data_IF_604843913628
#
_entry.id   IF_604843913628
#
_cell.length_a   1.000
_cell.length_b   1.000
_cell.length_c   1.000
_cell.angle_alpha   90.00
_cell.angle_beta   90.00
_cell.angle_gamma   90.00
#
_symmetry.space_group_name_H-M   'P 1'
#
loop_
_entity.id
_entity.type
_entity.pdbx_description
1 polymer ?
#
# COMPACT_ATOMS: atom_id res chain seq x y z
N UNK A 1 45.06 -23.20 7.71
CA UNK A 1 43.56 -22.64 7.25
C UNK A 1 43.76 -21.10 6.61
N UNK A 2 43.47 -20.77 6.28
CA UNK A 2 43.52 -19.29 5.52
C UNK A 2 42.10 -18.46 6.26
N UNK A 3 42.79 -17.58 7.05
CA UNK A 3 41.54 -16.65 8.48
C UNK A 3 40.98 -16.09 7.26
N UNK A 4 39.70 -15.63 7.03
CA UNK A 4 39.06 -15.16 6.70
C UNK A 4 38.48 -14.13 6.99
N UNK A 5 39.51 -12.51 6.62
CA UNK A 5 39.69 -11.69 7.23
C UNK A 5 38.31 -10.28 6.90
N UNK A 6 38.00 -10.24 8.01
CA UNK A 6 36.62 -8.99 8.25
C UNK A 6 37.17 -7.95 7.08
N UNK A 7 36.24 -7.77 6.07
CA UNK A 7 36.64 -6.43 5.59
C UNK A 7 35.13 -5.05 5.55
N UNK A 8 35.34 -4.06 5.05
CA UNK A 8 34.41 -2.99 5.27
C UNK A 8 33.84 -2.95 3.79
N UNK A 9 32.52 -3.55 3.65
CA UNK A 9 32.12 -3.36 2.00
C UNK A 9 32.18 -1.79 1.43
N UNK A 10 32.65 -1.83 0.21
CA UNK A 10 32.61 -0.50 -0.27
C UNK A 10 30.83 -0.20 -0.04
N UNK A 11 30.33 0.83 -0.80
CA UNK A 11 29.15 1.52 -0.43
C UNK A 11 27.86 1.15 -1.17
N UNK A 12 28.44 1.16 -2.33
CA UNK A 12 27.28 0.37 -3.25
C UNK A 12 27.28 -1.12 -3.43
N UNK A 13 28.17 -2.22 -2.73
CA UNK A 13 27.81 -3.46 -2.16
C UNK A 13 26.61 -3.25 -1.09
N UNK A 14 27.03 -2.47 -0.07
CA UNK A 14 26.75 -2.26 0.92
C UNK A 14 25.04 -1.84 0.93
N UNK A 15 24.67 -0.97 -0.40
CA UNK A 15 23.43 -0.45 -0.79
C UNK A 15 22.69 -1.49 -1.60
N UNK A 16 22.90 -2.23 -1.77
CA UNK A 16 22.60 -2.96 -3.06
C UNK A 16 22.42 -4.53 -2.30
N UNK A 17 23.19 -5.08 -0.80
CA UNK A 17 22.35 -6.09 0.01
C UNK A 17 21.40 -5.43 0.89
N UNK A 18 21.39 -3.98 1.45
CA UNK A 18 20.54 -3.48 2.72
C UNK A 18 19.45 -3.35 1.41
N UNK A 19 18.86 -2.93 0.28
CA UNK A 19 18.05 -2.94 -0.95
C UNK A 19 17.43 -4.25 -0.91
N UNK A 20 17.92 -5.52 -0.84
CA UNK A 20 17.63 -6.59 -0.50
C UNK A 20 16.74 -6.69 0.80
N UNK A 21 16.44 -6.58 1.51
CA UNK A 21 15.16 -6.23 2.70
C UNK A 21 14.25 -5.23 2.46
N UNK A 22 14.03 -4.38 1.53
CA UNK A 22 13.08 -3.15 0.98
C UNK A 22 12.82 -3.91 -0.33
N UNK A 23 13.62 -4.08 -1.36
CA UNK A 23 12.80 -4.36 -2.49
C UNK A 23 13.31 -5.85 -2.84
N UNK A 24 12.38 -6.68 -2.81
CA UNK A 24 12.15 -8.05 -3.00
C UNK A 24 11.30 -8.15 -4.78
N UNK A 25 10.67 -7.71 -5.01
CA UNK A 25 10.71 -7.68 -6.44
C UNK A 25 9.42 -6.16 -6.74
N UNK A 26 8.72 -6.40 -7.96
CA UNK A 26 8.76 -5.16 -8.69
C UNK A 26 7.35 -4.80 -7.84
N UNK A 27 6.74 -5.54 -7.30
CA UNK A 27 5.26 -4.86 -6.58
C UNK A 27 5.74 -4.15 -5.11
N UNK A 28 7.03 -4.62 -4.55
CA UNK A 28 7.22 -3.84 -3.20
C UNK A 28 8.13 -2.46 -3.94
N UNK A 29 8.44 -2.25 -5.12
CA UNK A 29 8.86 -0.85 -5.46
C UNK A 29 7.51 -0.07 -5.47
N UNK A 30 6.45 -0.33 -6.63
CA UNK A 30 5.15 0.07 -6.34
C UNK A 30 4.60 0.27 -5.43
N UNK A 31 4.52 -0.64 -4.04
CA UNK A 31 4.01 -0.15 -2.71
C UNK A 31 4.62 0.79 -2.01
N UNK A 32 6.24 1.19 -1.90
CA UNK A 32 6.55 2.13 -1.58
C UNK A 32 6.87 3.21 -2.31
N UNK A 33 6.88 2.86 -3.37
CA UNK A 33 6.54 4.47 -3.93
C UNK A 33 4.79 5.12 -4.10
N UNK A 34 3.97 3.92 -3.77
CA UNK A 34 2.51 4.51 -3.55
C UNK A 34 2.52 5.06 -2.11
N UNK A 35 2.59 4.45 -1.31
CA UNK A 35 2.92 4.36 -0.07
C UNK A 35 3.15 6.28 0.16
N UNK A 36 4.36 6.33 -0.76
CA UNK A 36 5.25 7.95 -0.40
C UNK A 36 4.09 8.93 -1.23
N UNK A 37 3.44 8.50 -2.28
CA UNK A 37 2.75 9.49 -2.91
C UNK A 37 1.14 9.68 -1.81
N UNK A 38 0.87 8.53 -1.30
CA UNK A 38 -0.33 8.85 -0.50
C UNK A 38 -0.05 9.95 0.97
N UNK A 39 1.69 9.52 1.53
CA UNK A 39 1.83 10.45 2.52
C UNK A 39 2.07 11.86 2.11
N UNK A 40 2.16 12.14 0.53
CA UNK A 40 2.19 13.50 0.07
C UNK A 40 0.83 14.08 0.07
N UNK A 41 -0.09 13.07 0.49
CA UNK A 41 -1.48 13.97 0.22
C UNK A 41 -1.81 14.02 -1.38
N UNK A 42 -1.12 12.97 -1.62
CA UNK A 42 -2.08 12.94 -3.22
C UNK A 42 -3.52 11.96 -3.29
N UNK A 43 -4.09 12.90 -4.10
CA UNK A 43 -5.89 12.38 -4.31
C UNK A 43 -5.46 11.45 -5.59
N UNK A 44 -4.83 11.68 -6.42
CA UNK A 44 -4.46 11.06 -8.10
C UNK A 44 -3.29 10.11 -8.31
N UNK A 45 -3.20 9.07 -8.32
CA UNK A 45 -2.19 8.26 -8.44
C UNK A 45 -2.37 7.41 -9.59
N UNK A 46 -0.98 7.69 -10.66
CA UNK A 46 -0.86 7.07 -11.60
C UNK A 46 0.15 6.11 -11.65
N UNK A 47 0.26 4.52 -12.17
CA UNK A 47 1.22 3.62 -12.23
C UNK A 47 0.79 3.02 -13.86
N UNK A 48 2.28 2.78 -14.24
CA UNK A 48 2.50 2.79 -15.62
C UNK A 48 3.64 1.38 -15.00
N UNK A 49 3.44 0.71 -15.59
CA UNK A 49 4.48 -0.99 -15.82
C UNK A 49 4.72 -1.84 -17.04
N UNK A 50 5.79 -1.91 -17.52
CA UNK A 50 5.79 -2.95 -18.90
C UNK A 50 7.14 -4.12 -18.05
N UNK A 51 7.05 -4.99 -18.90
CA UNK A 51 7.93 -6.05 -18.24
C UNK A 51 7.37 -7.01 -17.11
N UNK A 52 6.43 -6.62 -16.19
CA UNK A 52 5.96 -6.75 -15.12
C UNK A 52 6.44 -5.95 -14.07
N UNK A 53 6.80 -4.66 -14.54
CA UNK A 53 7.30 -3.62 -13.96
C UNK A 53 9.38 -4.16 -13.46
N UNK A 54 9.53 -4.66 -14.60
CA UNK A 54 11.08 -5.50 -14.34
C UNK A 54 11.76 -4.85 -15.40
N UNK A 55 11.10 -4.01 -16.34
CA UNK A 55 11.84 -3.23 -17.26
C UNK A 55 11.47 -1.36 -17.39
N UNK A 56 10.14 -1.20 -16.98
CA UNK A 56 9.69 0.05 -16.63
C UNK A 56 8.68 -0.06 -15.23
N UNK A 57 8.60 0.82 -14.33
CA UNK A 57 7.82 1.52 -13.49
C UNK A 57 7.75 2.79 -13.13
N UNK A 58 6.34 3.65 -13.70
CA UNK A 58 6.56 4.72 -13.51
C UNK A 58 4.84 5.14 -12.43
N UNK A 59 5.10 6.04 -11.38
CA UNK A 59 4.43 6.42 -10.32
C UNK A 59 4.47 7.65 -10.74
N UNK A 60 3.27 8.80 -10.98
CA UNK A 60 2.63 9.63 -11.10
C UNK A 60 1.81 10.29 -9.70
N UNK A 61 1.74 11.22 -9.20
CA UNK A 61 1.02 11.77 -8.67
C UNK A 61 1.08 13.36 -8.41
N UNK A 62 0.17 13.87 -7.53
CA UNK A 62 -0.30 14.93 -7.48
C UNK A 62 -0.41 15.72 -5.86
N UNK A 63 0.73 15.02 -5.00
CA UNK A 63 1.07 15.75 -4.20
C UNK A 63 1.19 16.47 -3.75
N UNK A 64 1.68 17.07 -2.39
CA UNK A 64 2.52 17.98 -1.96
C UNK A 64 3.96 18.32 -2.69
N UNK A 65 4.75 17.52 -3.60
CA UNK A 65 5.97 17.81 -4.52
C UNK A 65 6.71 17.56 -3.47
N UNK A 66 8.31 18.31 -3.42
CA UNK A 66 9.62 18.44 -2.87
C UNK A 66 10.32 19.22 -3.45
N UNK A 67 10.94 20.35 -2.53
CA UNK A 67 11.63 21.35 -3.09
C UNK A 67 13.09 20.96 -3.86
N UNK A 68 14.08 21.94 -4.45
CA UNK A 68 15.49 20.76 -4.49
C UNK A 68 15.57 20.32 -3.81
N UNK A 69 16.81 21.13 -2.53
CA UNK A 69 17.22 20.37 -1.20
C UNK A 69 15.93 19.61 -0.61
N UNK A 70 14.94 18.93 -0.69
CA UNK A 70 14.57 18.00 -0.10
C UNK A 70 14.14 16.83 -1.49
N UNK A 71 14.19 17.08 -2.30
CA UNK A 71 14.88 16.46 -3.14
C UNK A 71 16.41 15.23 -3.25
N UNK A 72 17.07 16.33 -3.14
CA UNK A 72 18.23 16.18 -3.08
C UNK A 72 18.19 15.15 -1.20
N UNK A 73 17.96 15.29 -0.13
CA UNK A 73 17.99 14.44 0.71
C UNK A 73 16.83 13.34 0.77
N UNK A 74 15.40 13.01 -0.14
CA UNK A 74 15.11 11.92 0.02
C UNK A 74 16.25 10.80 -0.84
N UNK A 75 16.60 11.25 -1.95
CA UNK A 75 17.63 9.79 -2.76
C UNK A 75 18.80 9.60 -1.50
N UNK A 76 19.11 10.18 -0.37
CA UNK A 76 20.41 9.76 0.09
C UNK A 76 19.52 8.84 1.20
N UNK A 77 20.07 7.97 2.09
CA UNK A 77 19.68 7.09 2.84
C UNK A 77 19.89 7.58 4.46
N UNK A 78 19.16 7.04 5.34
CA UNK A 78 18.48 7.56 6.35
C UNK A 78 18.21 9.15 6.68
N UNK A 79 17.64 9.49 5.06
CA UNK A 79 17.03 11.25 5.43
C UNK A 79 15.65 10.43 5.17
N UNK A 80 14.46 10.77 6.53
CA UNK A 80 12.96 11.23 6.23
C UNK A 80 12.67 12.42 7.09
N UNK A 81 11.27 12.99 6.38
CA UNK A 81 10.53 13.94 6.94
C UNK A 81 9.49 13.38 7.88
N UNK A 82 9.33 11.93 7.97
CA UNK A 82 8.45 11.31 9.09
C UNK A 82 8.46 11.46 10.35
N UNK A 83 9.96 10.70 10.80
CA UNK A 83 10.36 11.30 12.50
C UNK A 83 11.67 11.93 12.28
N UNK A 84 11.55 12.32 13.80
CA UNK A 84 12.85 13.13 14.10
C UNK A 84 13.16 12.63 15.66
N UNK A 85 12.55 11.29 16.04
CA UNK A 85 13.13 11.03 17.49
C UNK A 85 12.68 9.20 17.34
N UNK A 86 13.27 9.01 18.70
CA UNK A 86 13.01 7.72 18.58
C UNK A 86 11.59 7.03 18.72
N UNK A 87 10.91 8.09 19.79
CA UNK A 87 9.41 7.89 20.78
C UNK A 87 8.13 8.14 19.19
N UNK A 88 8.46 8.88 18.21
CA UNK A 88 7.81 9.02 16.76
C UNK A 88 7.41 7.78 16.61
N UNK A 89 8.01 6.47 16.78
CA UNK A 89 7.99 5.17 16.09
C UNK A 89 6.61 4.54 17.00
N UNK A 90 6.29 5.03 18.38
CA UNK A 90 5.35 5.00 18.74
C UNK A 90 3.87 5.24 18.19
N UNK A 91 4.34 6.37 17.45
CA UNK A 91 3.09 7.07 16.96
C UNK A 91 3.07 7.14 15.52
N UNK A 92 3.43 6.64 15.03
CA UNK A 92 3.50 6.43 13.48
C UNK A 92 2.36 6.47 13.12
N UNK A 93 2.12 7.91 12.29
CA UNK A 93 0.91 8.70 11.23
C UNK A 93 1.22 7.73 9.88
N UNK A 94 2.46 7.89 9.32
CA UNK A 94 2.82 7.49 8.06
C UNK A 94 2.60 6.23 7.74
N UNK A 95 2.57 5.50 6.00
CA UNK A 95 2.79 4.20 5.54
C UNK A 95 4.33 4.32 5.91
N UNK A 96 4.98 5.12 5.56
CA UNK A 96 6.42 5.31 4.84
C UNK A 96 7.07 5.59 6.62
N UNK A 97 8.45 5.11 6.99
CA UNK A 97 9.24 6.18 8.11
C UNK A 97 10.38 6.06 7.83
N UNK A 98 11.01 4.94 7.24
CA UNK A 98 12.97 4.19 7.36
C UNK A 98 13.59 5.20 6.14
N UNK A 99 13.24 6.17 5.91
CA UNK A 99 13.76 6.90 4.81
C UNK A 99 14.43 6.22 4.02
N UNK A 100 14.29 5.01 3.30
CA UNK A 100 15.98 4.13 2.74
C UNK A 100 14.82 3.52 1.38
N UNK A 101 13.47 3.76 1.38
CA UNK A 101 12.70 3.11 -0.11
C UNK A 101 13.57 3.78 -1.10
N UNK A 102 13.47 5.07 -1.49
CA UNK A 102 14.21 5.54 -2.79
C UNK A 102 15.29 5.60 -3.01
N UNK A 103 16.42 5.88 -2.23
CA UNK A 103 17.97 5.08 -2.02
C UNK A 103 17.85 4.03 -2.55
N UNK A 104 17.21 3.19 -2.12
CA UNK A 104 17.40 1.49 -2.33
C UNK A 104 16.91 0.99 -3.59
N UNK A 105 15.70 1.83 -3.91
CA UNK A 105 14.87 1.68 -5.50
C UNK A 105 16.40 1.96 -6.19
N UNK A 106 16.75 3.42 -6.42
CA UNK A 106 17.61 3.57 -7.27
C UNK A 106 19.02 2.93 -7.23
N UNK A 107 19.20 2.06 -5.86
CA UNK A 107 20.59 1.54 -6.21
C UNK A 107 20.61 0.31 -6.80
N UNK A 108 19.50 0.16 -7.28
CA UNK A 108 19.07 -1.60 -8.20
C UNK A 108 18.56 -1.51 -9.27
N UNK A 109 18.22 0.24 -10.17
CA UNK A 109 17.74 0.44 -11.24
C UNK A 109 18.38 1.64 -11.82
N UNK A 110 18.00 2.38 -12.84
CA UNK A 110 17.98 3.28 -13.67
C UNK A 110 16.75 4.26 -13.32
N UNK A 111 16.91 5.01 -11.51
CA UNK A 111 15.56 6.17 -11.24
C UNK A 111 15.80 7.34 -11.53
N UNK A 112 14.54 7.81 -11.97
CA UNK A 112 14.66 9.48 -11.79
C UNK A 112 13.67 9.75 -11.28
N UNK A 113 13.85 10.91 -10.30
CA UNK A 113 12.65 11.82 -9.91
C UNK A 113 12.84 12.78 -10.45
N UNK A 114 11.17 13.33 -10.42
CA UNK A 114 10.78 14.54 -11.13
C UNK A 114 9.78 15.24 -9.96
N UNK A 115 10.51 16.17 -9.31
CA UNK A 115 8.96 16.77 -8.53
C UNK A 115 9.35 18.45 -8.48
N UNK A 116 8.27 18.79 -7.96
CA UNK A 116 7.74 20.51 -7.52
C UNK A 116 6.48 20.25 -6.61
N UNK A 117 7.41 21.40 -5.89
CA UNK A 117 6.36 21.88 -5.11
C UNK A 117 5.27 22.93 -5.29
N UNK A 118 3.59 23.24 -5.06
CA UNK A 118 3.29 24.53 -5.67
C UNK A 118 3.82 25.53 -5.81
N UNK A 119 4.76 26.01 -4.79
CA UNK A 119 5.66 27.18 -4.08
C UNK A 119 6.48 27.00 -4.90
N UNK A 120 7.37 26.39 -5.91
CA UNK A 120 8.27 26.69 -7.15
C UNK A 120 7.56 26.69 -8.66
N UNK A 121 8.75 27.64 -9.57
CA UNK A 121 7.73 27.55 -10.31
C UNK A 121 8.79 26.08 -11.28
N UNK A 122 9.57 25.55 -10.80
CA UNK A 122 10.34 24.98 -11.91
C UNK A 122 10.13 23.61 -11.07
N UNK A 123 10.23 22.45 -11.79
CA UNK A 123 10.69 21.10 -11.19
C UNK A 123 12.00 20.87 -10.91
N UNK A 124 12.54 19.98 -9.92
CA UNK A 124 13.58 19.02 -9.96
C UNK A 124 13.60 17.44 -10.43
N UNK A 125 14.79 17.76 -11.38
CA UNK A 125 14.86 16.13 -11.57
C UNK A 125 15.91 15.75 -11.26
N UNK A 126 16.12 14.70 -10.62
CA UNK A 126 16.96 14.04 -10.11
C UNK A 126 17.48 12.37 -10.72
N UNK A 127 18.38 11.91 -11.72
CA UNK A 127 18.91 10.89 -12.10
C UNK A 127 20.34 10.05 -11.37
N UNK A 128 19.88 8.59 -11.54
CA UNK A 128 20.49 8.26 -10.35
C UNK A 128 21.16 6.46 -11.63
N UNK A 129 21.72 5.75 -11.48
CA UNK A 129 21.96 4.84 -11.80
C UNK A 129 22.91 3.80 -11.18
N UNK A 130 21.95 2.84 -11.31
CA UNK A 130 22.73 1.71 -10.36
C UNK A 130 23.23 2.46 -8.47
N UNK A 131 22.95 3.66 -8.00
CA UNK A 131 23.51 4.22 -6.94
C UNK A 131 24.18 5.36 -6.97
N UNK A 132 24.58 5.52 -8.17
CA UNK A 132 25.65 6.59 -8.70
C UNK A 132 24.74 7.85 -9.30
N UNK A 133 24.68 9.35 -8.45
CA UNK A 133 23.85 10.08 -9.13
C UNK A 133 24.45 10.19 -10.19
N UNK A 134 23.24 10.57 -11.37
CA UNK A 134 24.28 11.36 -12.69
C UNK A 134 23.90 12.61 -12.97
N UNK A 135 22.85 12.85 -12.75
CA UNK A 135 22.69 14.56 -12.72
C UNK A 135 21.60 14.70 -12.35
N UNK A 136 21.50 16.19 -11.24
CA UNK A 136 20.22 16.69 -11.30
C UNK A 136 20.07 18.62 -11.68
N UNK A 137 19.20 18.88 -12.24
CA UNK A 137 18.59 19.50 -13.27
C UNK A 137 17.46 20.16 -12.65
N UNK A 138 17.18 21.47 -13.32
CA UNK A 138 15.89 22.41 -12.90
C UNK A 138 14.99 21.88 -14.46
N UNK A 139 13.96 21.82 -14.24
CA UNK A 139 13.27 21.35 -15.97
C UNK A 139 11.81 22.06 -15.59
N UNK A 140 11.17 21.91 -16.32
CA UNK A 140 9.23 21.92 -16.84
C UNK A 140 8.92 20.83 -16.11
N UNK A 141 8.03 21.06 -15.31
CA UNK A 141 7.10 19.70 -14.25
C UNK A 141 5.55 20.34 -13.87
N UNK A 142 4.67 19.34 -14.10
CA UNK A 142 3.23 19.66 -13.06
C UNK A 142 3.87 19.57 -11.26
N UNK A 143 2.72 19.60 -10.75
CA UNK A 143 3.09 19.92 -9.26
C UNK A 143 2.73 18.28 -8.75
N UNK A 144 3.10 17.96 -7.78
CA UNK A 144 3.72 16.41 -7.22
C UNK A 144 4.90 15.83 -7.72
N UNK A 145 4.92 14.86 -7.94
CA UNK A 145 6.11 13.71 -7.85
C UNK A 145 5.99 12.96 -9.07
N UNK A 146 6.70 12.99 -9.69
CA UNK A 146 7.12 11.38 -10.85
C UNK A 146 7.91 10.64 -10.52
N UNK A 147 8.22 9.28 -10.19
CA UNK A 147 9.05 8.21 -10.49
C UNK A 147 9.63 7.66 -11.06
N UNK A 148 9.87 7.35 -11.76
CA UNK A 148 10.65 6.24 -13.06
C UNK A 148 12.05 5.29 -12.50
N UNK A 149 11.66 4.15 -13.02
CA UNK A 149 12.60 3.16 -12.22
C UNK A 149 12.23 2.55 -13.54
N UNK A 150 13.86 2.07 -14.32
CA UNK A 150 13.85 1.33 -15.53
C UNK A 150 15.37 0.35 -15.47
N UNK A 151 14.72 -1.37 -15.81
CA UNK A 151 16.00 -1.91 -15.84
C UNK A 151 15.91 -2.39 -14.55
N UNK A 152 14.76 -2.41 -13.70
CA UNK A 152 14.88 -2.86 -11.99
C UNK A 152 15.73 -4.51 -11.96
N UNK A 153 16.76 -4.60 -11.02
CA UNK A 153 17.67 -5.25 -10.75
C UNK A 153 18.90 -5.82 -11.57
N UNK A 154 19.15 -4.54 -12.79
CA UNK A 154 20.13 -4.64 -13.95
C UNK A 154 21.42 -5.18 -13.56
N UNK A 155 21.92 -4.43 -12.16
CA UNK A 155 23.16 -4.78 -11.25
C UNK A 155 22.97 -5.67 -10.40
N UNK A 156 21.96 -6.41 -10.35
CA UNK A 156 21.87 -7.75 -8.78
C UNK A 156 21.50 -8.83 -9.78
N UNK A 157 21.62 -9.59 -10.58
CA UNK A 157 21.49 -10.68 -11.41
C UNK A 157 21.10 -11.96 -10.65
N UNK A 158 21.24 -12.29 -9.63
CA UNK A 158 21.17 -13.23 -9.04
C UNK A 158 19.50 -12.94 -8.52
N UNK A 159 18.85 -11.74 -7.81
CA UNK A 159 17.60 -11.57 -7.77
C UNK A 159 17.18 -11.46 -8.77
N UNK A 160 17.31 -10.97 -9.91
CA UNK A 160 16.66 -10.98 -11.18
C UNK A 160 16.05 -12.11 -11.70
N UNK A 161 16.70 -13.53 -11.15
CA UNK A 161 16.55 -15.05 -11.94
C UNK A 161 15.82 -15.31 -10.54
N UNK A 162 15.38 -14.44 -9.34
CA UNK A 162 14.67 -15.32 -8.84
C UNK A 162 12.68 -14.56 -9.25
N UNK A 163 12.77 -13.75 -9.77
CA UNK A 163 11.78 -13.20 -10.23
C UNK A 163 10.81 -14.42 -11.12
N UNK A 164 9.30 -13.92 -10.56
CA UNK A 164 8.51 -14.89 -11.37
C UNK A 164 8.19 -14.27 -12.63
N UNK A 165 6.94 -15.04 -13.56
CA UNK A 165 7.05 -14.54 -15.00
C UNK A 165 6.56 -13.05 -14.83
N UNK A 166 6.30 -12.35 -15.63
CA UNK A 166 6.15 -11.23 -16.42
C UNK A 166 4.38 -10.96 -16.00
N UNK A 167 3.85 -12.05 -15.84
CA UNK A 167 2.13 -11.90 -15.50
C UNK A 167 2.44 -12.02 -14.44
N UNK A 168 3.05 -13.18 -13.43
CA UNK A 168 3.43 -13.16 -12.05
C UNK A 168 3.19 -11.95 -11.68
N UNK A 169 4.35 -11.22 -12.01
CA UNK A 169 4.60 -10.04 -11.09
C UNK A 169 4.03 -8.88 -11.42
N UNK A 170 3.21 -8.65 -12.83
CA UNK A 170 1.70 -7.64 -13.26
C UNK A 170 0.77 -8.32 -12.25
N UNK A 171 0.36 -9.13 -12.20
CA UNK A 171 -0.79 -9.82 -11.47
C UNK A 171 -0.77 -9.27 -9.55
N UNK A 172 0.91 -9.41 -9.06
CA UNK A 172 1.40 -8.89 -7.86
C UNK A 172 1.03 -7.25 -7.44
N UNK A 173 1.61 -6.43 -8.92
CA UNK A 173 1.23 -4.94 -8.97
C UNK A 173 -0.63 -4.87 -8.79
N UNK A 174 -0.92 -5.86 -9.75
CA UNK A 174 -2.66 -5.25 -10.10
C UNK A 174 -3.38 -5.45 -9.03
N UNK A 175 -2.88 -6.61 -8.04
CA UNK A 175 -3.68 -7.23 -6.24
C UNK A 175 -2.89 -5.98 -5.27
N UNK A 176 -2.04 -5.65 -5.53
CA UNK A 176 -1.66 -4.08 -4.13
C UNK A 176 -2.32 -2.88 -4.88
N UNK A 177 -2.30 -2.30 -6.09
CA UNK A 177 -2.79 -1.52 -6.43
C UNK A 177 -4.98 -2.07 -5.85
N UNK A 178 -5.33 -2.77 -6.18
CA UNK A 178 -6.45 -2.65 -5.63
C UNK A 178 -6.65 -2.93 -4.72
N UNK A 179 -5.88 -3.30 -3.44
CA UNK A 179 -6.38 -3.04 -2.09
C UNK A 179 -5.75 -2.13 -1.42
N UNK A 180 -4.80 -0.79 -2.45
CA UNK A 180 -4.72 0.05 -2.13
C UNK A 180 -6.01 1.23 -2.08
N UNK A 181 -6.52 0.65 -3.63
CA UNK A 181 -7.45 1.39 -3.94
C UNK A 181 -9.08 1.40 -2.73
N UNK A 182 -9.05 -0.17 -2.34
CA UNK A 182 -10.13 -0.18 -1.74
C UNK A 182 -9.74 0.63 -0.12
N UNK A 183 -8.49 -0.09 0.41
CA UNK A 183 -8.20 0.81 1.71
C UNK A 183 -8.45 2.53 1.60
N UNK A 184 -8.38 3.45 0.51
CA UNK A 184 -8.52 4.65 0.37
C UNK A 184 -9.42 4.75 -1.18
N UNK A 185 -10.42 5.08 -0.89
CA UNK A 185 -11.59 4.92 -1.53
C UNK A 185 -11.30 6.75 -2.19
N UNK A 186 -11.08 7.34 -1.23
CA UNK A 186 -11.02 8.84 -1.24
C UNK A 186 -9.74 9.49 -2.39
N UNK A 187 -8.92 8.53 -2.72
CA UNK A 187 -8.06 8.59 -3.98
C UNK A 187 -8.05 8.06 -5.09
N UNK A 188 -7.66 8.18 -6.50
CA UNK A 188 -7.94 7.92 -7.50
C UNK A 188 -6.85 6.68 -7.62
N UNK A 189 -6.99 6.00 -8.03
CA UNK A 189 -5.72 5.09 -8.85
C UNK A 189 -6.34 4.49 -10.02
N UNK A 190 -5.37 4.49 -11.13
CA UNK A 190 -5.01 4.45 -12.23
C UNK A 190 -3.86 3.29 -12.43
N UNK A 191 -3.95 2.37 -12.81
CA UNK A 191 -2.89 1.25 -13.40
C UNK A 191 -2.91 1.03 -14.86
N UNK A 192 -1.80 1.23 -15.46
CA UNK A 192 -1.65 0.90 -16.86
C UNK A 192 -0.45 -0.55 -17.29
N UNK A 193 -0.52 -1.06 -17.72
CA UNK A 193 0.29 -1.99 -18.27
C UNK A 193 0.29 -2.75 -19.12
N UNK A 194 1.34 -2.65 -19.81
CA UNK A 194 1.83 -2.51 -21.36
C UNK A 194 0.61 -2.37 -22.19
N UNK A 195 0.64 -0.57 -22.25
CA UNK A 195 -0.56 0.02 -23.16
C UNK A 195 -1.57 -0.20 -23.11
N UNK A 196 -2.11 -1.16 -22.03
CA UNK A 196 -3.77 -1.48 -21.03
C UNK A 196 -3.95 -0.91 -20.06
N UNK A 197 -4.73 -0.29 -20.02
CA UNK A 197 -5.67 0.05 -18.52
C UNK A 197 -6.19 -1.11 -18.27
N UNK A 198 -5.33 -1.27 -16.68
CA UNK A 198 -6.38 -2.41 -15.71
C UNK A 198 -6.95 -2.35 -15.03
N UNK A 199 -6.77 -1.09 -14.30
CA UNK A 199 -7.98 -0.63 -13.46
C UNK A 199 -8.04 0.64 -13.21
N UNK A 200 -8.90 1.42 -12.90
CA UNK A 200 -8.97 3.08 -12.53
C UNK A 200 -10.37 3.42 -11.86
N UNK A 201 -9.98 4.06 -10.75
CA UNK A 201 -11.22 4.25 -9.16
C UNK A 201 -11.30 5.57 -9.61
N UNK A 202 -12.47 5.92 -8.99
CA UNK A 202 -12.90 7.41 -9.67
C UNK A 202 -12.69 8.35 -7.90
N UNK A 203 -12.06 7.91 -6.96
CA UNK A 203 -11.46 8.75 -5.93
C UNK A 203 -12.52 9.68 -5.03
N UNK A 204 -13.86 8.95 -5.16
CA UNK A 204 -14.83 9.98 -4.81
C UNK A 204 -15.08 9.56 -3.42
N UNK A 205 -14.48 9.33 -2.61
CA UNK A 205 -14.39 8.54 -1.23
C UNK A 205 -15.50 7.06 -0.76
N UNK A 206 -16.13 7.23 -2.25
CA UNK A 206 -17.11 6.18 -1.71
C UNK A 206 -17.19 4.44 -2.60
N UNK A 207 -16.77 4.14 -1.19
CA UNK A 207 -16.03 2.32 -0.99
C UNK A 207 -17.43 1.19 -2.30
N UNK A 208 -18.29 1.40 -2.43
CA UNK A 208 -19.39 1.27 -3.04
C UNK A 208 -19.13 1.74 -4.16
N UNK A 209 -18.71 2.36 -4.88
CA UNK A 209 -18.22 3.17 -6.34
C UNK A 209 -16.74 2.66 -7.00
N UNK A 210 -16.52 2.30 -5.61
CA UNK A 210 -14.65 1.71 -6.04
C UNK A 210 -14.86 0.49 -6.05
N UNK A 211 -15.52 -0.71 -5.17
CA UNK A 211 -15.80 -1.93 -5.77
C UNK A 211 -16.60 -2.08 -6.87
N UNK A 212 -17.31 -1.19 -6.88
CA UNK A 212 -18.17 -1.42 -8.48
C UNK A 212 -17.05 -1.46 -9.90
N UNK A 213 -16.08 -0.34 -9.51
CA UNK A 213 -14.66 0.46 -10.82
C UNK A 213 -14.30 -0.73 -10.49
N UNK A 214 -14.00 -1.61 -9.43
CA UNK A 214 -12.72 -2.75 -9.50
C UNK A 214 -13.40 -3.78 -9.82
N UNK A 215 -14.48 -4.49 -9.57
CA UNK A 215 -14.89 -5.89 -9.55
C UNK A 215 -16.19 -5.58 -10.68
N UNK A 216 -16.59 -4.91 -11.05
CA UNK A 216 -18.31 -4.76 -11.66
C UNK A 216 -19.42 -5.06 -10.68
N UNK A 217 -20.44 -4.28 -11.85
CA UNK A 217 -21.47 -3.79 -10.77
C UNK A 217 -22.24 -5.06 -9.92
N UNK A 218 -22.04 -6.33 -10.39
CA UNK A 218 -22.83 -7.64 -9.96
C UNK A 218 -22.05 -7.79 -8.39
N UNK A 219 -20.53 -7.33 -8.42
CA UNK A 219 -20.15 -7.66 -6.92
C UNK A 219 -20.87 -6.32 -6.38
N UNK A 220 -20.96 -5.44 -6.86
CA UNK A 220 -21.31 -4.13 -5.74
C UNK A 220 -23.00 -4.51 -5.28
N UNK A 221 -24.03 -4.91 -6.05
CA UNK A 221 -25.14 -5.32 -5.51
C UNK A 221 -25.29 -6.29 -4.21
N UNK A 222 -24.57 -7.10 -4.49
CA UNK A 222 -24.03 -8.19 -3.69
C UNK A 222 -23.58 -8.08 -2.63
N UNK A 223 -23.04 -6.91 -2.02
CA UNK A 223 -22.60 -6.20 -0.84
C UNK A 223 -23.28 -5.82 0.35
N UNK A 224 -23.27 -6.78 1.88
CA UNK A 224 -24.20 -6.12 3.14
C UNK A 224 -22.98 -5.36 3.60
N UNK A 225 -23.40 -4.18 4.36
CA UNK A 225 -22.81 -3.48 5.05
C UNK A 225 -22.15 -3.80 6.59
N UNK A 226 -21.42 -3.59 6.72
CA UNK A 226 -20.85 -3.86 8.47
C UNK A 226 -20.41 -2.38 9.10
N UNK A 227 -21.13 -2.41 10.16
CA UNK A 227 -21.15 -1.05 10.71
C UNK A 227 -21.22 -1.72 12.39
N UNK A 228 -20.03 -1.51 13.08
CA UNK A 228 -20.14 -2.03 14.45
C UNK A 228 -19.01 -1.16 15.15
N UNK A 229 -19.48 -0.99 16.49
CA UNK A 229 -18.78 0.08 17.10
C UNK A 229 -19.09 -1.13 18.36
N UNK A 230 -18.07 -0.83 19.63
CA UNK A 230 -18.09 -0.59 20.87
C UNK A 230 -17.17 -0.16 21.50
N UNK A 231 -16.75 -0.49 23.07
CA UNK A 231 -15.60 0.31 23.65
C UNK A 231 -14.19 0.14 23.25
N UNK A 232 -14.00 -1.02 23.17
CA UNK A 232 -12.93 -1.54 22.69
C UNK A 232 -12.11 -1.38 20.76
N UNK A 233 -13.56 -1.84 19.91
CA UNK A 233 -13.01 -2.15 18.36
C UNK A 233 -14.19 -1.59 17.97
N UNK A 234 -13.82 -1.18 16.75
CA UNK A 234 -15.17 -0.51 15.69
C UNK A 234 -14.84 -1.50 14.62
N UNK A 235 -15.51 -2.28 13.44
CA UNK A 235 -15.30 -2.93 12.73
C UNK A 235 -16.65 -2.43 11.71
N UNK A 236 -15.81 -1.70 10.36
CA UNK A 236 -16.36 -0.80 9.22
C UNK A 236 -15.92 -1.34 8.06
N UNK A 237 -17.16 -1.47 7.08
CA UNK A 237 -16.84 -1.67 5.90
C UNK A 237 -18.05 -2.82 4.82
N UNK A 238 -17.85 -3.91 4.44
CA UNK A 238 -18.74 -4.71 3.31
C UNK A 238 -18.31 -5.84 3.41
N UNK A 239 -19.23 -6.84 3.68
CA UNK A 239 -18.98 -8.18 3.30
C UNK A 239 -19.83 -8.49 2.08
N UNK A 240 -19.55 -9.76 1.09
CA UNK A 240 -20.67 -10.21 0.52
C UNK A 240 -22.02 -11.11 0.83
N UNK A 241 -23.06 -10.98 0.59
CA UNK A 241 -23.92 -12.66 0.68
C UNK A 241 -23.54 -13.52 0.40
N UNK A 242 -23.77 -14.23 1.23
CA UNK A 242 -23.64 -15.80 1.04
C UNK A 242 -23.52 -16.34 -0.34
N UNK A 243 -24.07 -15.92 -1.63
CA UNK A 243 -23.94 -16.23 -3.03
C UNK A 243 -22.83 -15.82 -3.45
N UNK A 244 -22.11 -14.51 -2.97
CA UNK A 244 -20.90 -13.90 -3.51
C UNK A 244 -19.52 -14.47 -2.84
N UNK A 245 -19.48 -15.99 -3.51
CA UNK A 245 -18.09 -16.77 -3.17
C UNK A 245 -17.10 -16.41 -4.15
N UNK A 246 -15.90 -16.79 -3.70
CA UNK A 246 -14.75 -16.70 -4.46
C UNK A 246 -13.75 -17.84 -4.42
N UNK A 247 -13.20 -18.27 -4.95
CA UNK A 247 -12.24 -19.42 -5.03
C UNK A 247 -10.94 -18.86 -3.92
N UNK A 248 -10.53 -17.98 -3.93
CA UNK A 248 -9.65 -17.21 -3.08
C UNK A 248 -9.80 -16.47 -2.45
N UNK A 249 -8.54 -16.14 -1.13
CA UNK A 249 -8.71 -15.22 -0.36
C UNK A 249 -8.37 -14.01 -0.52
N UNK A 250 -7.90 -13.31 -2.09
CA UNK A 250 -7.21 -12.65 -2.69
C UNK A 250 -8.64 -11.65 -2.92
N UNK A 251 -9.86 -11.95 -2.65
CA UNK A 251 -10.91 -11.21 -2.16
C UNK A 251 -11.78 -10.54 -0.76
N UNK A 252 -10.33 -11.10 -0.21
CA UNK A 252 -10.50 -9.90 1.23
C UNK A 252 -8.82 -8.94 1.35
N UNK A 253 -9.98 -7.96 1.90
CA UNK A 253 -8.93 -6.98 1.84
C UNK A 253 -9.57 -6.58 3.38
N UNK A 254 -8.42 -6.58 4.38
CA UNK A 254 -8.53 -6.58 5.61
C UNK A 254 -7.39 -5.40 6.09
N UNK A 255 -8.38 -4.51 6.93
CA UNK A 255 -7.50 -2.65 7.60
C UNK A 255 -7.86 -3.08 9.04
N UNK A 256 -6.27 -2.51 9.57
CA UNK A 256 -6.45 -2.30 10.96
C UNK A 256 -6.01 -0.61 11.04
N UNK A 257 -6.76 -0.02 11.17
CA UNK A 257 -6.18 1.36 11.63
C UNK A 257 -5.63 1.51 10.19
N UNK A 258 -6.71 1.41 8.94
CA UNK A 258 -6.48 1.94 7.64
C UNK A 258 -5.29 1.49 7.40
N UNK A 259 -4.25 0.70 7.69
CA UNK A 259 -3.11 -0.20 7.04
C UNK A 259 -3.64 -1.78 6.73
N UNK A 260 -3.12 -2.11 5.35
CA UNK A 260 -3.64 -3.41 4.33
C UNK A 260 -2.77 -4.35 5.19
N UNK A 261 -3.67 -5.81 5.83
CA UNK A 261 -2.67 -6.22 6.87
C UNK A 261 -3.34 -8.07 6.48
N UNK A 262 -2.47 -8.95 6.93
CA UNK A 262 -2.73 -10.10 6.79
C UNK A 262 -3.07 -10.74 7.95
N UNK A 263 -3.68 -11.16 8.81
CA UNK A 263 -3.80 -12.33 9.50
C UNK A 263 -5.16 -13.07 9.65
N UNK A 264 -4.60 -13.99 10.66
CA UNK A 264 -5.25 -15.68 10.09
C UNK A 264 -5.88 -15.49 11.49
N UNK A 265 -6.44 -14.80 12.75
CA UNK A 265 -7.46 -14.67 13.17
C UNK A 265 -8.21 -14.40 12.76
N UNK A 266 -8.68 -13.11 12.56
CA UNK A 266 -9.37 -12.34 11.65
C UNK A 266 -10.36 -12.92 10.33
N UNK A 267 -9.27 -13.58 9.95
CA UNK A 267 -9.83 -14.76 8.54
C UNK A 267 -10.52 -15.87 8.91
N UNK A 268 -10.00 -16.47 10.28
CA UNK A 268 -11.18 -17.34 11.04
C UNK A 268 -12.60 -16.57 11.73
N UNK A 269 -12.35 -15.69 12.10
CA UNK A 269 -13.59 -14.77 12.40
C UNK A 269 -14.50 -14.31 11.22
N UNK A 270 -14.18 -14.23 9.59
CA UNK A 270 -14.63 -14.23 8.73
C UNK A 270 -15.53 -15.98 8.39
N UNK A 271 -14.88 -16.70 8.42
CA UNK A 271 -15.06 -18.30 8.03
C UNK A 271 -15.71 -18.23 9.47
N UNK A 272 -15.68 -18.61 10.58
CA UNK A 272 -16.83 -19.09 11.41
C UNK A 272 -18.04 -18.09 11.28
N UNK A 273 -18.58 -17.02 10.71
CA UNK A 273 -19.45 -15.83 10.95
C UNK A 273 -20.39 -16.84 9.66
N UNK A 274 -19.25 -17.27 8.57
CA UNK A 274 -20.00 -17.66 7.52
C UNK A 274 -19.75 -19.45 7.39
N UNK A 275 -19.94 -20.06 8.55
CA UNK A 275 -19.70 -21.41 8.24
C UNK A 275 -20.78 -22.17 8.13
N UNK A 276 -22.31 -21.03 8.43
CA UNK A 276 -23.46 -22.18 8.40
C UNK A 276 -24.32 -21.45 7.15
N UNK A 277 -23.79 -20.61 6.36
CA UNK A 277 -24.20 -20.17 5.09
C UNK A 277 -23.55 -20.64 3.86
N UNK A 278 -22.63 -20.87 3.78
CA UNK A 278 -21.76 -21.49 2.40
C UNK A 278 -21.14 -22.72 2.38
N UNK A 279 -20.56 -23.54 1.12
CA UNK A 279 -20.21 -24.88 1.13
C UNK A 279 -18.58 -24.00 1.63
N UNK A 280 -17.85 -25.52 2.16
CA UNK A 280 -16.35 -25.75 2.97
C UNK A 280 -15.43 -25.40 1.93
N UNK A 281 -15.62 -24.73 0.24
CA UNK A 281 -14.73 -24.52 -0.23
C UNK A 281 -14.50 -22.97 -0.77
N UNK A 282 -15.32 -22.27 -0.56
CA UNK A 282 -15.72 -20.88 -0.77
C UNK A 282 -15.11 -20.19 0.25
N UNK A 283 -14.77 -19.03 -0.18
CA UNK A 283 -14.28 -17.54 0.40
C UNK A 283 -15.37 -16.63 0.17
N UNK A 284 -15.63 -16.20 1.24
CA UNK A 284 -17.04 -14.68 1.18
C UNK A 284 -15.91 -13.39 0.59
N UNK A 285 -16.06 -12.41 0.08
CA UNK A 285 -15.91 -11.29 -0.49
C UNK A 285 -15.89 -9.91 1.05
N UNK A 286 -14.95 -9.85 1.12
CA UNK A 286 -14.91 -8.74 2.29
C UNK A 286 -13.37 -7.24 2.35
N UNK A 287 -14.30 -6.62 2.97
CA UNK A 287 -13.49 -5.21 2.38
C UNK A 287 -13.77 -4.90 3.80
N UNK A 288 -12.57 -4.20 5.41
CA UNK A 288 -13.45 -4.47 6.34
C UNK A 288 -11.72 -3.37 6.71
N UNK A 289 -12.20 -2.25 7.74
CA UNK A 289 -11.29 -1.96 8.42
C UNK A 289 -11.50 -2.05 10.01
N UNK A 290 -10.84 -2.62 10.70
CA UNK A 290 -10.76 -2.80 12.17
C UNK A 290 -10.38 -1.41 13.00
N UNK A 291 -10.84 -0.61 13.70
CA UNK A 291 -9.93 0.46 14.06
C UNK A 291 -10.28 -0.01 15.94
N UNK A 292 -8.76 0.19 16.62
CA UNK A 292 -8.65 -0.16 17.76
C UNK A 292 -7.34 0.95 18.40
N UNK A 293 -7.42 0.68 19.42
CA UNK A 293 -6.08 1.69 20.32
C UNK A 293 -4.95 1.62 19.63
N UNK A 294 -3.75 2.56 19.37
CA UNK A 294 -2.75 1.99 18.69
C UNK A 294 -1.73 1.95 19.79
N UNK A 295 -2.01 1.67 21.40
CA UNK A 295 -1.50 1.40 22.32
C UNK A 295 -1.80 -0.63 22.30
N UNK A 296 -2.60 -0.94 21.61
CA UNK A 296 -3.43 -2.31 21.94
C UNK A 296 -2.90 -3.22 20.37
N UNK A 297 -1.95 -2.46 20.05
CA UNK A 297 -1.22 -3.66 18.69
C UNK A 297 -0.14 -3.23 18.57
N UNK A 298 0.87 -4.44 17.93
CA UNK A 298 2.23 -4.20 17.75
C UNK A 298 1.99 -4.20 16.09
N UNK A 299 2.79 -3.43 15.81
CA UNK A 299 2.98 -3.16 14.27
C UNK A 299 4.08 -3.91 13.63
N UNK A 300 5.49 -3.69 13.95
CA UNK A 300 6.57 -4.26 13.93
C UNK A 300 7.04 -5.72 14.31
N UNK A 301 6.25 -6.37 13.73
CA UNK A 301 6.26 -7.86 13.73
C UNK A 301 6.95 -8.17 12.37
N UNK A 302 7.02 -7.42 11.17
CA UNK A 302 7.38 -8.46 9.90
C UNK A 302 7.70 -6.91 9.25
N UNK A 303 9.01 -6.54 8.86
CA UNK A 303 9.77 -5.56 7.58
C UNK A 303 8.89 -5.23 7.00
N UNK A 304 7.77 -6.00 6.32
CA UNK A 304 6.49 -5.53 5.43
C UNK A 304 5.43 -5.06 5.92
N UNK A 305 5.44 -4.99 7.37
CA UNK A 305 4.28 -4.35 8.51
C UNK A 305 2.76 -4.99 7.82
N UNK A 306 3.29 -5.89 7.21
CA UNK A 306 1.65 -6.89 6.71
C UNK A 306 1.33 -7.53 7.83
N UNK A 307 2.03 -7.87 8.81
CA UNK A 307 1.19 -8.82 10.09
C UNK A 307 1.37 -7.57 11.10
N UNK A 308 -0.15 -7.84 11.80
CA UNK A 308 -0.01 -6.83 12.89
C UNK A 308 -0.32 -8.07 14.29
N UNK A 309 0.03 -7.90 15.36
CA UNK A 309 -0.25 -8.72 16.79
C UNK A 309 -1.38 -7.97 17.83
N UNK A 310 -2.43 -8.15 17.68
CA UNK A 310 -3.12 -7.35 19.29
C UNK A 310 -2.42 -7.94 20.74
N UNK A 311 -3.01 -6.65 21.41
CA UNK A 311 -2.55 -7.57 22.80
C UNK A 311 -3.91 -8.00 23.37
N UNK A 312 -5.05 -8.44 22.99
CA UNK A 312 -6.25 -8.98 23.05
C UNK A 312 -6.67 -9.21 22.22
N UNK A 313 -6.18 -10.60 21.64
CA UNK A 313 -6.86 -11.02 20.12
C UNK A 313 -8.28 -11.61 20.01
N UNK A 314 -8.63 -12.39 21.48
CA UNK A 314 -9.77 -12.66 22.35
C UNK A 314 -10.81 -11.91 21.49
N UNK A 315 -10.86 -10.31 22.05
CA UNK A 315 -11.65 -9.29 22.04
C UNK A 315 -11.95 -9.08 20.81
N UNK A 316 -10.53 -8.77 19.80
CA UNK A 316 -11.01 -8.57 18.36
C UNK A 316 -11.49 -9.50 17.52
N UNK A 317 -11.79 -10.90 17.84
CA UNK A 317 -12.09 -12.29 17.31
C UNK A 317 -13.65 -11.97 17.65
N UNK A 318 -14.25 -11.87 18.96
CA UNK A 318 -15.55 -11.48 19.07
C UNK A 318 -16.13 -10.58 18.44
N UNK A 319 -15.65 -9.06 18.62
CA UNK A 319 -16.12 -8.33 18.02
C UNK A 319 -16.10 -8.17 16.51
N UNK A 320 -15.40 -8.77 16.06
CA UNK A 320 -15.59 -9.33 14.03
C UNK A 320 -16.51 -10.53 13.66
N UNK A 321 -16.45 -11.11 14.67
CA UNK A 321 -17.39 -12.10 14.94
C UNK A 321 -18.42 -11.49 14.91
N UNK A 322 -19.35 -10.93 16.11
CA UNK A 322 -20.35 -10.24 16.45
C UNK A 322 -20.80 -9.27 15.16
N UNK A 323 -19.66 -8.31 14.61
CA UNK A 323 -20.27 -7.39 13.67
C UNK A 323 -20.45 -7.96 11.96
N UNK A 324 -19.96 -9.41 11.94
CA UNK A 324 -20.28 -10.23 10.80
C UNK A 324 -21.45 -10.79 10.82
N UNK A 325 -22.24 -11.48 11.87
CA UNK A 325 -22.77 -12.43 12.16
C UNK A 325 -23.80 -11.08 12.12
N UNK A 326 -24.11 -9.89 13.09
CA UNK A 326 -25.55 -8.84 12.69
C UNK A 326 -25.49 -8.56 11.35
N UNK A 327 -24.59 -8.09 10.43
CA UNK A 327 -24.73 -8.11 8.79
C UNK A 327 -24.99 -9.01 8.21
N UNK A 328 -25.10 -10.40 8.80
CA UNK A 328 -25.95 -11.40 7.99
C UNK A 328 -27.17 -11.59 8.18
N UNK A 329 -27.30 -11.50 9.42
CA UNK A 329 -28.79 -11.57 10.16
C UNK A 329 -29.54 -10.54 9.66
N UNK A 330 -29.39 -9.05 9.10
CA UNK A 330 -30.45 -8.10 8.69
C UNK A 330 -30.88 -8.32 7.79
N UNK A 331 -31.91 -7.88 7.00
CA UNK A 331 -32.67 -8.02 6.39
C UNK A 331 -32.09 -7.47 4.67
N UNK A 332 -31.77 -8.51 3.84
CA UNK A 332 -31.16 -8.37 2.49
C UNK A 332 -31.64 -6.91 1.68
N UNK A 333 -32.49 -6.40 1.90
CA UNK A 333 -33.20 -5.65 1.20
C UNK A 333 -32.81 -4.20 0.99
N UNK A 334 -32.04 -3.99 2.09
CA UNK A 334 -31.38 -2.42 2.03
C UNK A 334 -30.01 -2.64 0.85
N UNK A 335 -29.88 -1.66 -0.17
CA UNK A 335 -29.07 -1.49 -0.95
C UNK A 335 -27.62 -0.75 0.12
N UNK A 336 -26.44 -1.26 -0.29
CA UNK A 336 -25.74 -0.68 0.38
C UNK A 336 -25.21 0.82 0.27
N UNK A 337 -25.37 1.12 1.30
CA UNK A 337 -25.18 3.14 0.98
C UNK A 337 -23.65 3.40 1.22
N UNK A 338 -23.22 4.23 0.25
CA UNK A 338 -22.05 4.66 0.70
C UNK A 338 -21.09 4.96 2.51
N UNK A 339 -20.34 4.19 2.49
CA UNK A 339 -19.78 4.34 3.84
C UNK A 339 -18.15 4.66 3.95
N UNK A 340 -17.42 5.47 4.62
CA UNK A 340 -16.09 5.77 4.77
C UNK A 340 -15.94 4.67 5.53
N UNK A 341 -15.07 3.87 5.16
CA UNK A 341 -13.45 3.06 5.86
C UNK A 341 -13.17 3.58 6.74
N UNK A 342 -12.88 4.90 6.87
CA UNK A 342 -12.03 5.71 7.86
C UNK A 342 -13.44 7.02 8.35
N UNK A 343 -13.39 7.12 9.87
CA UNK A 343 -13.78 8.34 9.92
C UNK A 343 -12.91 9.81 9.58
N UNK A 344 -13.39 11.01 9.63
CA UNK A 344 -12.78 12.19 9.23
C UNK A 344 -11.81 12.11 10.02
N UNK A 345 -11.64 12.38 11.32
CA UNK A 345 -10.68 12.21 12.35
C UNK A 345 -9.55 11.01 12.41
N UNK A 346 -9.67 10.05 11.18
CA UNK A 346 -9.04 8.78 11.13
C UNK A 346 -8.16 9.20 9.74
N UNK A 347 -8.83 9.99 8.53
CA UNK A 347 -8.19 10.79 7.33
C UNK A 347 -7.24 11.74 7.80
N UNK A 348 -7.69 12.31 8.97
CA UNK A 348 -7.14 13.63 9.43
C UNK A 348 -5.95 13.25 9.81
N UNK A 349 -5.93 12.25 10.51
CA UNK A 349 -4.25 11.30 10.65
C UNK A 349 -3.32 10.91 9.89
N UNK A 350 -3.96 10.70 8.45
CA UNK A 350 -3.15 10.73 7.46
C UNK A 350 -3.03 12.39 6.21
N UNK A 351 -3.49 13.62 7.32
CA UNK A 351 -3.51 14.22 6.51
C UNK A 351 -2.61 15.16 7.03
N UNK A 352 -2.59 14.88 9.01
CA UNK A 352 -1.75 16.33 9.72
C UNK A 352 -0.39 15.51 9.81
N UNK A 353 0.44 14.70 9.08
CA UNK A 353 1.83 15.19 8.99
C UNK A 353 2.58 15.73 8.34
N UNK A 354 1.93 16.45 7.52
CA UNK A 354 2.61 17.57 6.51
C UNK A 354 2.45 19.16 7.09
N UNK A 355 1.93 19.36 8.62
CA UNK A 355 1.94 20.73 9.22
C UNK A 355 3.51 21.21 9.77
#
# INVERSE_FOLDING_TARGET
MNEQKVQLLDQNTANQIAAGEVVEKPASVVKELVENSLDAGADNIEVTIFGGGTEYIRVVDNGSGMSEENAKLAVLRHATSKIRVAEDLLHLNTLGFRGEALPSIASVSNFQLLTRPVTEEFATSIKIEGGDQAECIATGGHTGTTIIVENLFFNVPARRKFLRTVQTESRYISELITKLALSRPDVRFKLVSNDKEVLSTPGNGDLVDTVKALYGKNVSEELLTVDFADSEVKVRGFIGKPTLLKGTRQWQTLLVNGRIITNRMIAKAIDHAYQSQIPKSGFPFAVLNITVDTESIDVNVHPQKSEIKFSDDSTVYKAMYKALTDALTRPMSAKPQGLALLDDSELQVFKSAEA
#
